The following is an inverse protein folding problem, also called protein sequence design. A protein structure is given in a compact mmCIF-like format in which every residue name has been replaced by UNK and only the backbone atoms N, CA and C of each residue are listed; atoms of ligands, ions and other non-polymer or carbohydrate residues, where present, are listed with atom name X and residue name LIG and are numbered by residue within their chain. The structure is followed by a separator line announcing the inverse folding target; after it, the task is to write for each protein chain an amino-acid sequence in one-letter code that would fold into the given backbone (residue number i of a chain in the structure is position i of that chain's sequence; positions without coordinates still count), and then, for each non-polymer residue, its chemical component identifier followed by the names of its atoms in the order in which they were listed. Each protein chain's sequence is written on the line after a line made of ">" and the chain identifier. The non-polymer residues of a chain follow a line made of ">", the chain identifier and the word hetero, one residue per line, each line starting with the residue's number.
data_IF_607893495368
#
_entry.id   IF_607893495368
#
_cell.length_a   1.000
_cell.length_b   1.000
_cell.length_c   1.000
_cell.angle_alpha   90.00
_cell.angle_beta   90.00
_cell.angle_gamma   90.00
#
_symmetry.space_group_name_H-M   'P 1'
#
loop_
_entity.id
_entity.type
_entity.pdbx_description
1 polymer ?
#
# COMPACT_ATOMS: atom_id res chain seq x y z
N UNK A 1 8.16 -18.89 -19.91
CA UNK A 1 9.62 -18.95 -19.13
C UNK A 1 10.12 -17.50 -19.53
N UNK A 2 9.27 -16.32 -19.30
CA UNK A 2 9.87 -15.38 -19.04
C UNK A 2 10.83 -14.28 -17.55
N UNK A 3 11.55 -14.44 -18.07
CA UNK A 3 13.36 -13.93 -17.15
C UNK A 3 12.04 -12.90 -16.76
N UNK A 4 12.58 -12.95 -15.09
CA UNK A 4 12.16 -12.39 -13.70
C UNK A 4 13.58 -11.60 -13.81
N UNK A 5 13.53 -10.17 -13.83
CA UNK A 5 15.09 -9.69 -13.40
C UNK A 5 15.13 -9.71 -12.34
N UNK A 6 16.30 -9.81 -11.96
CA UNK A 6 16.84 -9.66 -10.58
C UNK A 6 16.70 -8.47 -10.10
N UNK A 7 16.43 -8.14 -8.88
CA UNK A 7 15.47 -7.01 -8.65
C UNK A 7 16.92 -6.76 -7.33
N UNK A 8 18.13 -5.81 -7.74
CA UNK A 8 19.10 -5.86 -7.29
C UNK A 8 19.15 -4.62 -6.45
N UNK A 9 19.73 -4.78 -4.83
CA UNK A 9 20.04 -4.28 -3.69
C UNK A 9 19.93 -2.86 -3.39
N UNK A 10 20.32 -2.22 -4.61
CA UNK A 10 20.66 -1.14 -5.33
C UNK A 10 19.24 0.01 -5.18
N UNK A 11 18.34 -0.85 -5.93
CA UNK A 11 16.68 0.03 -5.90
C UNK A 11 16.59 0.27 -4.91
N UNK A 12 16.41 -0.87 -3.77
CA UNK A 12 16.25 -0.38 -1.81
C UNK A 12 16.95 1.20 -1.61
N UNK A 13 18.36 0.77 -2.17
CA UNK A 13 19.47 2.54 -1.34
C UNK A 13 18.24 3.60 -2.08
N UNK A 14 18.34 3.66 -3.58
CA UNK A 14 17.60 4.78 -3.69
C UNK A 14 16.39 5.28 -3.15
N UNK A 15 15.52 4.38 -2.55
CA UNK A 15 14.04 4.75 -2.49
C UNK A 15 13.79 5.68 -0.78
N UNK A 16 15.39 5.77 -0.29
CA UNK A 16 15.34 6.23 1.16
C UNK A 16 16.56 7.57 0.82
N UNK A 17 16.94 7.82 -0.08
CA UNK A 17 17.69 8.49 -0.77
C UNK A 17 17.83 10.09 -0.35
N UNK A 18 15.87 10.10 -0.32
CA UNK A 18 15.19 11.79 -0.51
C UNK A 18 15.87 12.03 1.41
N UNK A 19 15.20 10.94 2.32
CA UNK A 19 15.44 11.29 3.89
C UNK A 19 17.02 11.20 3.91
N UNK A 20 18.20 10.78 3.42
CA UNK A 20 19.49 10.40 4.10
C UNK A 20 19.92 12.25 3.47
N UNK A 21 19.26 12.94 1.82
CA UNK A 21 19.31 14.09 1.72
C UNK A 21 19.19 14.84 2.68
N UNK A 22 17.84 14.88 3.17
CA UNK A 22 17.47 15.62 3.74
C UNK A 22 17.92 15.79 6.04
N UNK A 23 18.17 14.30 6.12
CA UNK A 23 19.20 14.12 6.82
C UNK A 23 20.45 15.20 7.29
N UNK A 24 21.01 14.93 5.75
CA UNK A 24 22.23 15.48 5.44
C UNK A 24 22.26 17.05 5.84
N UNK A 25 20.96 18.11 4.85
CA UNK A 25 20.84 19.34 5.19
C UNK A 25 20.94 19.72 6.16
N UNK A 26 19.94 18.81 6.86
CA UNK A 26 19.42 19.00 8.48
C UNK A 26 20.60 19.12 9.30
N UNK A 27 21.42 18.48 9.09
CA UNK A 27 23.06 18.20 10.01
C UNK A 27 23.73 19.25 9.39
N UNK A 28 23.95 20.16 8.00
CA UNK A 28 24.48 20.99 8.17
C UNK A 28 23.82 22.70 8.56
N UNK A 29 22.72 22.49 9.15
CA UNK A 29 22.51 23.12 9.90
C UNK A 29 22.91 23.89 11.14
N UNK A 30 23.86 22.61 11.45
CA UNK A 30 24.48 23.28 12.64
C UNK A 30 25.77 24.06 12.28
N UNK A 31 25.82 24.76 11.18
CA UNK A 31 27.01 25.26 10.76
C UNK A 31 26.77 26.39 10.79
N UNK A 32 25.15 26.90 11.16
CA UNK A 32 24.08 27.91 10.85
C UNK A 32 23.62 27.90 8.99
N UNK A 33 22.88 29.44 9.52
CA UNK A 33 22.09 29.24 8.27
C UNK A 33 22.61 28.97 6.40
N UNK A 34 23.91 30.00 6.69
CA UNK A 34 24.98 30.04 5.56
C UNK A 34 25.27 28.97 5.02
N UNK A 35 25.83 27.56 5.88
CA UNK A 35 26.19 26.64 5.71
C UNK A 35 25.27 25.85 5.29
N UNK A 36 23.86 25.18 5.44
CA UNK A 36 22.30 25.27 4.80
C UNK A 36 22.04 25.89 3.93
N UNK A 37 22.23 27.30 3.57
CA UNK A 37 21.96 27.68 1.96
C UNK A 37 22.79 27.22 1.35
N UNK A 38 23.89 26.99 1.23
CA UNK A 38 25.38 26.96 0.24
C UNK A 38 24.93 25.03 0.07
N UNK A 39 24.34 24.54 1.13
CA UNK A 39 23.72 23.14 0.74
C UNK A 39 22.88 22.86 -0.23
N UNK A 40 22.07 23.38 0.33
CA UNK A 40 20.80 23.68 -0.52
C UNK A 40 21.26 24.15 -1.90
N UNK A 41 21.65 25.63 -2.08
CA UNK A 41 22.43 25.64 -3.38
C UNK A 41 23.45 24.81 -3.83
N UNK A 42 23.75 23.61 -3.65
CA UNK A 42 24.57 22.60 -4.32
C UNK A 42 23.70 21.91 -4.29
N UNK A 43 22.73 21.30 -4.04
CA UNK A 43 21.83 20.44 -4.32
C UNK A 43 20.81 20.66 -5.42
N UNK A 44 20.75 21.93 -5.42
CA UNK A 44 19.83 22.70 -7.20
C UNK A 44 20.75 22.77 -7.43
N UNK A 45 21.72 22.92 -8.04
CA UNK A 45 22.30 22.97 -8.62
C UNK A 45 22.78 21.53 -9.86
N UNK A 46 23.28 20.38 -8.52
CA UNK A 46 23.68 19.17 -8.91
C UNK A 46 22.00 18.67 -9.92
N UNK A 47 21.22 18.80 -8.83
CA UNK A 47 19.53 18.60 -9.54
C UNK A 47 19.30 18.93 -11.01
N UNK A 48 19.55 20.64 -11.48
CA UNK A 48 19.52 20.98 -12.00
C UNK A 48 20.56 20.60 -13.08
N UNK A 49 21.71 20.46 -13.18
CA UNK A 49 22.76 19.64 -14.13
C UNK A 49 21.87 18.04 -15.07
N UNK A 50 21.52 17.47 -13.72
CA UNK A 50 21.27 16.55 -13.96
C UNK A 50 19.91 16.40 -14.75
N UNK A 51 18.89 17.07 -14.93
CA UNK A 51 17.17 17.57 -15.29
C UNK A 51 17.91 17.54 -16.39
N UNK A 52 18.49 18.98 -16.86
CA UNK A 52 19.09 19.28 -17.88
C UNK A 52 20.09 18.14 -18.96
N UNK A 53 20.45 16.90 -18.45
CA UNK A 53 21.35 16.23 -19.41
C UNK A 53 20.41 14.99 -19.81
N UNK A 54 19.03 15.01 -18.76
CA UNK A 54 17.98 13.46 -18.75
C UNK A 54 17.16 13.97 -19.90
N UNK A 55 17.00 15.22 -19.72
CA UNK A 55 15.71 15.95 -20.90
C UNK A 55 16.49 16.01 -22.24
N UNK A 56 17.68 15.93 -22.45
CA UNK A 56 18.40 15.65 -23.63
C UNK A 56 18.46 14.27 -24.02
N UNK A 57 18.98 13.66 -22.64
CA UNK A 57 19.20 12.19 -23.06
C UNK A 57 17.58 11.84 -24.04
N UNK A 58 16.31 12.02 -23.12
CA UNK A 58 14.81 11.55 -23.41
C UNK A 58 14.70 12.49 -24.99
N UNK A 59 14.87 13.53 -25.22
CA UNK A 59 15.17 14.30 -26.37
C UNK A 59 15.50 13.38 -28.09
N UNK A 60 16.97 12.95 -27.12
CA UNK A 60 17.83 12.18 -28.81
C UNK A 60 17.12 10.43 -28.59
N UNK A 61 16.44 10.01 -27.43
CA UNK A 61 16.00 8.96 -27.23
C UNK A 61 15.02 8.74 -28.95
N UNK A 62 14.06 9.89 -28.51
CA UNK A 62 12.67 10.00 -29.80
C UNK A 62 12.08 9.22 -30.07
N UNK A 63 11.80 8.19 -29.47
CA UNK A 63 11.54 6.92 -29.61
C UNK A 63 10.43 6.41 -28.42
N UNK A 64 8.81 6.46 -29.10
CA UNK A 64 8.19 6.53 -28.18
C UNK A 64 7.73 5.16 -27.24
N UNK A 65 8.12 4.21 -27.66
CA UNK A 65 8.02 2.87 -27.53
C UNK A 65 9.06 2.92 -26.40
N UNK A 66 10.43 3.37 -26.42
CA UNK A 66 11.28 2.98 -25.33
C UNK A 66 11.03 4.06 -24.46
N UNK A 67 10.75 5.33 -24.67
CA UNK A 67 9.94 6.36 -23.68
C UNK A 67 9.05 5.73 -22.58
N UNK A 68 8.11 4.82 -23.08
CA UNK A 68 7.22 4.26 -22.30
C UNK A 68 7.52 2.72 -21.23
N UNK A 69 8.82 2.31 -22.37
CA UNK A 69 9.44 1.30 -21.21
C UNK A 69 10.10 2.29 -20.08
N UNK A 70 11.10 3.13 -20.20
CA UNK A 70 11.34 4.12 -19.18
C UNK A 70 10.17 3.93 -17.91
N UNK A 71 9.16 4.79 -18.48
CA UNK A 71 8.01 5.54 -17.47
C UNK A 71 7.11 3.91 -17.38
N UNK A 72 7.56 2.86 -17.53
CA UNK A 72 7.16 1.38 -16.85
C UNK A 72 8.03 0.62 -15.77
N UNK A 73 9.29 1.60 -15.72
CA UNK A 73 10.23 1.31 -14.97
C UNK A 73 10.03 2.39 -13.29
N UNK A 74 9.93 1.45 -12.39
CA UNK A 74 9.52 2.32 -11.08
C UNK A 74 10.60 3.69 -10.56
N UNK A 75 11.91 3.21 -10.91
CA UNK A 75 13.21 3.86 -10.54
C UNK A 75 12.59 5.12 -11.33
N UNK A 76 13.14 4.80 -13.04
CA UNK A 76 13.44 5.12 -13.77
C UNK A 76 12.14 6.94 -13.77
N UNK A 77 11.04 5.96 -13.94
CA UNK A 77 9.56 6.99 -13.56
C UNK A 77 9.51 7.81 -12.56
N UNK A 78 10.24 7.19 -11.45
CA UNK A 78 10.44 8.16 -10.27
C UNK A 78 11.37 9.65 -10.47
N UNK A 79 12.65 9.14 -11.24
CA UNK A 79 13.33 10.39 -11.62
C UNK A 79 13.30 11.22 -12.89
N UNK A 80 12.47 10.39 -13.76
CA UNK A 80 11.41 11.48 -14.65
C UNK A 80 10.45 12.12 -14.12
N UNK A 81 9.70 11.73 -12.85
CA UNK A 81 9.42 12.55 -12.37
C UNK A 81 9.34 13.86 -11.51
N UNK A 82 10.91 13.77 -11.00
CA UNK A 82 11.54 14.72 -10.33
C UNK A 82 11.83 16.04 -11.09
N UNK A 83 11.82 15.64 -12.32
CA UNK A 83 12.53 16.41 -13.05
C UNK A 83 11.63 16.79 -14.21
N UNK A 84 10.46 16.94 -13.85
CA UNK A 84 9.00 16.64 -14.60
C UNK A 84 8.79 16.74 -16.01
N UNK A 85 9.98 15.12 -16.23
CA UNK A 85 10.09 14.67 -17.73
C UNK A 85 8.96 13.43 -17.91
N UNK A 86 8.77 12.98 -17.28
CA UNK A 86 7.41 11.89 -17.11
C UNK A 86 6.60 12.24 -18.35
N UNK A 87 6.32 11.09 -19.54
CA UNK A 87 6.06 10.90 -20.71
C UNK A 87 4.12 11.02 -20.38
N UNK A 88 3.43 11.13 -19.50
CA UNK A 88 2.24 11.06 -18.81
C UNK A 88 1.50 12.06 -17.86
N UNK A 89 0.72 12.70 -18.43
CA UNK A 89 -0.05 13.63 -16.94
C UNK A 89 -0.56 12.67 -16.15
N UNK A 90 -0.41 13.59 -14.70
CA UNK A 90 -1.25 13.46 -13.80
C UNK A 90 -2.31 12.25 -13.02
N UNK A 91 -3.35 12.50 -14.52
CA UNK A 91 -4.75 11.60 -14.77
C UNK A 91 -4.19 10.26 -14.81
N UNK A 92 -3.15 10.08 -16.00
CA UNK A 92 -3.05 8.47 -16.71
C UNK A 92 -2.05 8.16 -15.49
N UNK A 93 -1.48 8.80 -14.81
CA UNK A 93 -0.23 8.16 -14.03
C UNK A 93 -1.20 7.74 -12.14
N UNK A 94 -2.43 8.33 -12.39
CA UNK A 94 -3.44 7.95 -11.16
C UNK A 94 -3.86 6.65 -11.65
N UNK A 95 -4.79 6.50 -12.81
CA UNK A 95 -5.17 5.68 -13.56
C UNK A 95 -4.54 4.37 -13.16
N UNK A 96 -2.72 4.38 -14.03
CA UNK A 96 -1.91 3.49 -14.13
C UNK A 96 -2.07 2.56 -12.41
N UNK A 97 -1.66 3.57 -11.74
CA UNK A 97 -1.66 3.45 -10.39
C UNK A 97 -2.99 2.47 -9.98
N UNK A 98 -4.34 2.97 -9.85
CA UNK A 98 -4.81 2.52 -9.46
C UNK A 98 -5.65 1.01 -10.31
N UNK A 99 -5.03 0.99 -11.43
CA UNK A 99 -5.13 -0.25 -11.92
C UNK A 99 -4.51 -1.47 -11.77
N UNK A 100 -3.29 -1.07 -11.32
CA UNK A 100 -2.08 -1.46 -10.62
C UNK A 100 -2.78 -2.43 -9.21
N UNK A 101 -3.52 -1.08 -8.26
CA UNK A 101 -4.34 -1.98 -6.83
C UNK A 101 -5.36 -2.55 -7.33
N UNK A 102 -6.28 -2.70 -8.04
CA UNK A 102 -7.26 -3.02 -8.63
C UNK A 102 -7.69 -4.79 -8.26
N UNK A 103 -7.06 -5.77 -8.98
CA UNK A 103 -6.57 -6.75 -8.45
C UNK A 103 -6.70 -7.32 -6.98
N UNK A 104 -6.17 -6.46 -6.36
CA UNK A 104 -6.37 -6.77 -4.53
C UNK A 104 -7.37 -6.19 -4.03
N UNK A 105 -8.05 -5.06 -4.45
CA UNK A 105 -8.94 -4.24 -4.33
C UNK A 105 -10.35 -5.57 -4.63
N UNK A 106 -10.19 -6.00 -6.04
CA UNK A 106 -11.07 -7.18 -6.39
C UNK A 106 -10.98 -8.49 -5.78
N UNK A 107 -10.01 -8.51 -4.83
CA UNK A 107 -10.04 -10.13 -4.28
C UNK A 107 -10.08 -9.79 -2.61
N UNK A 108 -10.90 -8.34 -2.38
CA UNK A 108 -11.37 -7.92 -0.88
C UNK A 108 -12.74 -7.15 -1.26
N UNK A 109 -13.34 -7.83 -2.46
CA UNK A 109 -14.58 -7.96 -2.55
C UNK A 109 -15.16 -5.51 -3.00
N UNK A 110 -13.65 -5.51 -3.41
CA UNK A 110 -14.04 -3.93 -3.34
C UNK A 110 -13.55 -2.91 -4.71
N UNK A 111 -13.51 -2.17 -5.13
CA UNK A 111 -13.10 -1.39 -6.34
C UNK A 111 -13.14 -0.21 -6.37
N UNK A 112 -12.30 0.44 -7.43
CA UNK A 112 -12.09 1.91 -6.87
C UNK A 112 -12.16 2.41 -8.08
N UNK A 113 -12.88 3.79 -8.40
CA UNK A 113 -13.18 4.75 -9.90
C UNK A 113 -12.22 6.18 -9.45
N UNK A 114 -11.88 6.29 -10.09
CA UNK A 114 -11.56 8.10 -10.31
C UNK A 114 -12.63 8.41 -11.09
N UNK A 115 -12.95 9.57 -10.46
CA UNK A 115 -13.82 10.66 -10.56
C UNK A 115 -13.45 11.57 -11.08
N UNK A 116 -12.36 12.62 -10.49
CA UNK A 116 -11.84 13.53 -11.44
C UNK A 116 -10.62 13.88 -10.64
N UNK A 117 -9.51 14.74 -11.42
CA UNK A 117 -8.40 14.95 -10.67
C UNK A 117 -8.66 16.93 -10.80
N UNK A 118 -8.74 17.58 -9.65
CA UNK A 118 -9.42 18.72 -9.79
C UNK A 118 -7.80 19.76 -8.83
N UNK A 119 -7.48 20.73 -9.46
CA UNK A 119 -5.86 21.12 -8.95
C UNK A 119 -4.88 20.11 -8.35
N UNK A 120 -4.72 19.95 -7.16
CA UNK A 120 -3.70 18.83 -6.40
C UNK A 120 -4.73 18.41 -5.31
N UNK A 121 -6.16 18.00 -5.71
CA UNK A 121 -6.50 16.91 -5.00
C UNK A 121 -7.65 16.04 -6.02
N UNK A 122 -7.28 14.66 -5.34
CA UNK A 122 -7.82 13.65 -6.31
C UNK A 122 -8.94 13.13 -6.08
N UNK A 123 -10.52 12.66 -6.72
CA UNK A 123 -11.77 12.84 -5.97
C UNK A 123 -11.59 11.09 -6.37
N UNK A 124 -12.06 10.13 -5.57
CA UNK A 124 -12.25 8.95 -5.92
C UNK A 124 -13.66 8.44 -5.45
N UNK A 125 -14.30 7.44 -5.83
CA UNK A 125 -15.34 6.83 -5.46
C UNK A 125 -14.99 5.19 -5.12
N UNK A 126 -15.32 4.78 -4.18
CA UNK A 126 -14.71 3.21 -3.70
C UNK A 126 -16.16 2.49 -3.86
N UNK A 127 -16.11 1.17 -4.35
CA UNK A 127 -17.29 0.88 -4.45
C UNK A 127 -16.90 -0.85 -3.99
N UNK A 128 -18.51 -1.58 -3.61
CA UNK A 128 -18.24 -3.68 -3.02
C UNK A 128 -17.96 -3.37 -1.38
N UNK A 129 -17.49 -4.29 -0.47
CA UNK A 129 -17.21 -4.32 0.69
C UNK A 129 -16.41 -3.54 1.36
N UNK A 130 -15.32 -2.56 0.73
CA UNK A 130 -14.89 -1.91 0.85
C UNK A 130 -16.13 -0.20 1.75
N UNK A 131 -16.78 -0.50 1.86
CA UNK A 131 -17.99 0.08 2.22
C UNK A 131 -18.08 -0.25 3.62
N UNK A 132 -18.34 -1.67 3.91
CA UNK A 132 -19.28 -2.27 4.58
C UNK A 132 -18.31 -2.58 5.97
N UNK A 133 -17.15 -2.77 5.71
CA UNK A 133 -16.11 -3.53 7.32
C UNK A 133 -15.50 -2.17 7.46
N UNK A 134 -15.71 -1.68 8.62
CA UNK A 134 -14.80 -0.39 9.10
C UNK A 134 -13.35 -0.94 9.35
N UNK A 135 -12.34 -1.97 9.33
CA UNK A 135 -11.03 -2.39 9.31
C UNK A 135 -10.61 -2.46 8.05
N UNK A 136 -11.50 -3.05 7.13
CA UNK A 136 -11.07 -3.58 6.16
C UNK A 136 -10.48 -2.15 5.13
N UNK A 137 -12.04 -1.38 5.14
CA UNK A 137 -11.81 0.06 4.08
C UNK A 137 -10.49 1.05 4.66
N UNK A 138 -10.21 0.95 6.18
CA UNK A 138 -9.43 1.96 6.08
C UNK A 138 -7.90 1.29 5.75
N UNK A 139 -7.93 -0.05 5.58
CA UNK A 139 -6.50 -0.81 5.11
C UNK A 139 -6.79 -0.33 3.00
N UNK A 140 -7.56 -0.72 2.68
CA UNK A 140 -7.90 -0.64 1.22
C UNK A 140 -7.44 0.92 0.91
N UNK A 141 -8.12 1.94 1.75
CA UNK A 141 -7.73 3.41 1.53
C UNK A 141 -5.97 3.59 1.50
N UNK A 142 -5.85 3.36 2.38
CA UNK A 142 -4.57 3.42 2.56
C UNK A 142 -3.30 3.13 1.33
N UNK A 143 -3.66 1.67 0.86
CA UNK A 143 -2.99 1.06 -0.08
C UNK A 143 -3.26 1.71 -1.47
N UNK A 144 -4.30 2.17 -1.95
CA UNK A 144 -4.93 3.14 -2.94
C UNK A 144 -4.45 4.77 -2.54
N UNK A 145 -3.97 5.20 -1.42
CA UNK A 145 -3.63 6.62 -1.08
C UNK A 145 -2.42 6.49 -1.41
N UNK A 146 -1.20 5.42 -0.87
CA UNK A 146 0.38 5.09 -1.18
C UNK A 146 0.74 4.71 -2.79
N UNK A 147 -0.05 4.51 -3.40
CA UNK A 147 0.05 4.08 -4.99
C UNK A 147 -0.34 5.39 -5.66
N UNK A 148 -1.45 6.24 -5.11
CA UNK A 148 -1.61 7.71 -5.56
C UNK A 148 -0.44 8.22 -5.63
N UNK A 149 0.04 8.50 -4.44
CA UNK A 149 1.36 9.16 -3.94
C UNK A 149 2.26 8.80 -4.58
N UNK A 150 2.87 7.76 -4.89
CA UNK A 150 3.87 6.77 -5.61
C UNK A 150 3.84 7.49 -7.24
N UNK A 151 2.74 7.62 -7.99
CA UNK A 151 2.34 8.23 -9.10
C UNK A 151 2.36 9.45 -9.32
N UNK A 152 1.82 9.64 -8.03
CA UNK A 152 1.69 11.58 -8.68
C UNK A 152 1.16 12.42 -7.18
N UNK A 153 3.33 12.59 -6.97
CA UNK A 153 3.58 13.30 -5.94
C UNK A 153 3.11 14.47 -5.37
N UNK A 154 2.38 15.34 -6.54
CA UNK A 154 2.19 16.66 -7.02
C UNK A 154 0.76 16.45 -6.17
N UNK A 155 0.37 15.32 -6.02
CA UNK A 155 -1.15 15.44 -5.11
C UNK A 155 -1.25 15.59 -3.99
N UNK A 156 -1.85 16.94 -3.10
CA UNK A 156 -1.75 16.63 -1.72
C UNK A 156 -2.83 16.40 -0.89
N UNK A 157 -4.18 16.03 -1.85
CA UNK A 157 -5.31 15.53 -1.13
C UNK A 157 -6.16 14.73 -1.87
N UNK A 158 -6.62 13.68 -0.98
CA UNK A 158 -7.22 12.53 -1.95
C UNK A 158 -8.86 12.47 -1.13
N UNK A 159 -9.74 12.95 -1.69
CA UNK A 159 -10.89 13.00 -1.33
C UNK A 159 -12.21 11.62 -1.95
N UNK A 160 -12.50 10.64 -0.66
CA UNK A 160 -13.49 9.91 -0.94
C UNK A 160 -15.00 10.22 -0.85
N UNK A 161 -15.38 10.20 -2.20
CA UNK A 161 -16.77 10.42 -2.34
C UNK A 161 -17.51 9.16 -2.22
N UNK A 162 -18.58 9.14 -0.66
CA UNK A 162 -19.61 8.10 -0.75
C UNK A 162 -20.70 8.97 -2.01
N UNK A 163 -21.17 7.97 -2.51
CA UNK A 163 -22.72 8.52 -3.28
C UNK A 163 -23.47 8.40 -2.04
N UNK A 164 -24.18 9.37 -1.96
CA UNK A 164 -25.33 9.76 -1.16
C UNK A 164 -26.25 8.48 -0.89
N UNK A 165 -26.20 8.08 0.26
CA UNK A 165 -27.44 7.46 1.04
C UNK A 165 -28.11 8.32 1.86
N UNK A 166 -29.60 9.04 1.49
CA UNK A 166 -29.84 10.09 2.37
C UNK A 166 -29.75 9.82 3.48
N UNK A 167 -29.65 10.26 4.83
CA UNK A 167 -29.70 10.66 6.40
C UNK A 167 -30.19 9.04 6.79
N UNK A 168 -28.82 8.33 7.24
CA UNK A 168 -28.93 7.68 8.04
C UNK A 168 -27.62 8.29 8.56
N UNK A 169 -28.40 8.30 10.30
CA UNK A 169 -27.54 8.93 11.29
C UNK A 169 -25.75 9.01 11.34
N UNK A 170 -25.07 9.44 11.76
CA UNK A 170 -23.78 9.17 11.87
C UNK A 170 -23.40 8.22 13.56
N UNK A 171 -23.11 6.87 13.57
CA UNK A 171 -23.39 6.45 15.45
C UNK A 171 -21.84 7.37 15.67
N UNK A 172 -22.25 7.83 17.12
CA UNK A 172 -21.22 8.23 17.75
C UNK A 172 -19.67 7.55 17.87
N UNK A 173 -19.66 6.00 17.87
CA UNK A 173 -18.51 5.53 17.47
C UNK A 173 -18.06 5.53 16.73
N UNK A 174 -18.16 6.46 15.00
CA UNK A 174 -17.96 6.56 14.02
C UNK A 174 -16.80 7.98 14.45
N UNK A 175 -17.55 8.95 14.73
CA UNK A 175 -17.02 10.34 15.28
C UNK A 175 -15.71 10.01 16.25
N UNK A 176 -16.34 9.06 17.15
CA UNK A 176 -14.49 8.82 18.09
C UNK A 176 -13.69 8.24 17.34
N UNK A 177 -13.51 7.70 16.10
CA UNK A 177 -11.99 7.20 15.20
C UNK A 177 -11.53 8.09 15.04
N UNK A 178 -12.26 9.16 14.32
CA UNK A 178 -11.59 10.41 13.43
C UNK A 178 -10.75 10.89 14.76
N UNK A 179 -11.34 11.45 15.88
CA UNK A 179 -10.56 11.94 17.08
C UNK A 179 -9.45 11.45 17.81
N UNK A 180 -9.47 10.38 17.65
CA UNK A 180 -8.03 9.24 18.13
C UNK A 180 -7.35 8.77 16.94
N UNK A 181 -7.46 9.86 15.54
CA UNK A 181 -6.65 8.98 14.26
C UNK A 181 -5.18 10.32 14.48
N UNK A 182 -5.12 11.23 15.73
CA UNK A 182 -4.01 12.11 15.39
C UNK A 182 -2.89 11.34 15.89
N UNK A 183 -2.29 10.09 15.13
CA UNK A 183 -0.49 10.33 15.53
C UNK A 183 -0.37 8.99 15.44
N UNK A 184 -0.33 7.79 14.14
CA UNK A 184 0.78 7.09 13.82
C UNK A 184 0.50 6.63 12.74
N UNK A 185 1.36 6.29 11.80
CA UNK A 185 1.23 5.86 10.70
C UNK A 185 1.36 4.32 10.39
N UNK A 186 0.62 3.44 10.37
CA UNK A 186 1.06 1.75 10.24
C UNK A 186 2.35 1.69 10.06
N UNK A 187 3.08 0.58 10.71
CA UNK A 187 4.59 0.37 10.33
C UNK A 187 4.61 -0.88 9.66
N UNK A 188 4.72 -0.97 8.23
CA UNK A 188 4.85 -2.13 7.49
C UNK A 188 6.09 -2.61 8.40
N UNK A 189 6.01 -3.88 8.73
CA UNK A 189 7.02 -5.19 8.84
C UNK A 189 7.40 -6.23 7.85
N UNK A 190 8.16 -6.48 7.52
CA UNK A 190 9.02 -7.10 6.82
C UNK A 190 8.38 -8.71 6.64
N UNK A 191 7.74 -9.76 6.00
CA UNK A 191 7.58 -11.31 6.53
C UNK A 191 7.65 -12.35 5.20
N UNK A 192 9.15 -11.99 4.60
CA UNK A 192 10.15 -12.88 4.05
C UNK A 192 9.14 -14.56 4.13
N UNK A 193 8.92 -14.96 5.73
CA UNK A 193 8.30 -16.49 5.77
C UNK A 193 6.92 -16.63 5.14
N UNK A 194 6.34 -16.31 4.38
CA UNK A 194 4.92 -15.89 3.71
C UNK A 194 5.63 -16.68 2.34
N UNK A 195 6.72 -16.13 1.78
CA UNK A 195 7.05 -16.68 0.40
C UNK A 195 7.13 -18.12 0.30
N UNK A 196 7.58 -18.43 1.55
CA UNK A 196 8.03 -19.79 1.62
C UNK A 196 6.63 -20.86 1.87
N UNK A 197 5.42 -20.31 1.78
CA UNK A 197 4.51 -21.09 1.86
C UNK A 197 4.01 -21.70 0.44
N UNK A 198 3.87 -23.28 0.60
CA UNK A 198 3.35 -23.86 -0.76
C UNK A 198 1.77 -23.74 -0.68
N UNK A 199 1.57 -23.56 -2.38
CA UNK A 199 -0.04 -23.46 -2.55
C UNK A 199 -0.82 -24.50 -2.08
N UNK A 200 -2.14 -23.94 -0.89
CA UNK A 200 -2.50 -24.96 -0.35
C UNK A 200 -2.21 -24.96 1.37
N UNK A 201 -0.82 -24.05 1.46
CA UNK A 201 -0.77 -24.31 2.97
C UNK A 201 -1.35 -23.12 3.93
N UNK A 202 -1.37 -23.15 5.37
CA UNK A 202 -1.62 -22.20 5.94
C UNK A 202 -0.66 -22.62 7.16
N UNK A 203 -0.18 -21.11 7.52
CA UNK A 203 0.60 -21.06 8.31
C UNK A 203 0.53 -20.07 8.94
N UNK A 204 0.90 -20.38 11.06
CA UNK A 204 0.56 -19.38 12.02
C UNK A 204 2.18 -18.80 12.01
N UNK A 205 2.01 -17.28 12.24
CA UNK A 205 3.31 -16.32 12.15
C UNK A 205 2.78 -14.98 13.40
N UNK A 206 3.76 -14.78 13.98
CA UNK A 206 3.67 -13.73 15.14
C UNK A 206 4.82 -12.75 14.23
N UNK A 207 4.28 -11.53 14.01
CA UNK A 207 4.72 -10.01 13.59
C UNK A 207 4.57 -9.05 14.66
N UNK A 208 5.50 -8.66 15.02
CA UNK A 208 5.20 -7.60 16.00
C UNK A 208 4.49 -7.64 17.19
N UNK A 209 4.32 -8.73 17.96
CA UNK A 209 3.24 -9.33 18.71
C UNK A 209 2.02 -9.48 18.47
N UNK A 210 1.31 -9.46 16.95
CA UNK A 210 0.61 -9.87 16.72
C UNK A 210 0.60 -11.25 16.61
N UNK A 211 -0.50 -12.08 16.95
CA UNK A 211 -0.44 -13.70 15.93
C UNK A 211 -1.34 -13.10 14.70
N UNK A 212 -0.78 -13.54 13.46
CA UNK A 212 -1.09 -13.40 12.36
C UNK A 212 -1.37 -15.35 11.29
N UNK A 213 -2.14 -15.15 10.94
CA UNK A 213 -2.51 -16.49 10.15
C UNK A 213 -2.55 -16.19 8.53
N UNK A 214 -1.26 -17.10 8.09
CA UNK A 214 -1.07 -16.51 6.67
C UNK A 214 -1.29 -17.98 5.24
N UNK A 215 -2.05 -17.64 4.33
CA UNK A 215 -2.77 -18.95 3.63
C UNK A 215 -2.23 -18.13 2.32
N UNK A 216 -1.56 -19.60 1.74
CA UNK A 216 -1.11 -19.63 -0.21
C UNK A 216 -2.37 -20.04 -0.89
N UNK A 217 -3.17 -18.94 -1.83
CA UNK A 217 -4.06 -19.43 -2.60
C UNK A 217 -3.70 -18.98 -3.98
N UNK A 218 -3.26 -20.59 -4.46
CA UNK A 218 -2.35 -20.55 -6.04
C UNK A 218 -0.75 -19.69 -5.62
N UNK A 219 -0.73 -18.57 -6.39
CA UNK A 219 0.62 -17.80 -6.18
C UNK A 219 0.79 -16.63 -5.14
N UNK A 220 -0.79 -16.06 -4.62
CA UNK A 220 -1.25 -15.37 -4.23
C UNK A 220 -1.49 -15.84 -2.12
N UNK A 221 -0.47 -14.96 -1.43
CA UNK A 221 -0.50 -14.80 0.12
C UNK A 221 -1.78 -13.73 0.51
N UNK A 222 -1.95 -14.40 1.50
CA UNK A 222 -3.45 -13.85 2.25
C UNK A 222 -2.98 -13.59 3.34
N UNK A 223 -3.09 -12.89 4.48
CA UNK A 223 -3.10 -12.46 5.77
C UNK A 223 -4.73 -12.14 6.15
N UNK A 224 -4.75 -12.53 7.85
CA UNK A 224 -5.29 -12.50 8.73
C UNK A 224 -4.94 -12.32 10.09
N UNK A 225 -6.06 -11.77 10.87
CA UNK A 225 -5.19 -12.13 12.35
C UNK A 225 -5.91 -13.25 12.85
N UNK A 226 -5.24 -14.17 13.79
CA UNK A 226 -5.47 -15.48 14.35
C UNK A 226 -6.40 -15.64 15.13
N UNK A 227 -7.55 -15.55 14.15
CA UNK A 227 -8.82 -15.86 15.39
C UNK A 227 -10.03 -16.30 14.60
N UNK A 228 -11.03 -16.70 14.70
CA UNK A 228 -11.94 -17.47 14.37
C UNK A 228 -13.47 -16.93 14.77
N UNK A 229 -13.99 -16.14 14.15
CA UNK A 229 -15.04 -15.87 14.37
C UNK A 229 -16.39 -16.18 14.53
N UNK A 230 -16.41 -17.74 14.55
CA UNK A 230 -17.32 -18.28 14.73
C UNK A 230 -17.59 -19.36 15.95
N UNK A 231 -16.44 -19.31 16.71
CA UNK A 231 -15.69 -19.91 18.41
C UNK A 231 -14.82 -19.12 19.03
N UNK A 232 -14.62 -17.75 18.63
CA UNK A 232 -13.38 -16.94 19.30
C UNK A 232 -11.84 -17.76 19.53
N UNK A 233 -11.88 -18.74 18.60
CA UNK A 233 -10.55 -19.23 19.26
C UNK A 233 -9.70 -18.90 18.02
N UNK A 234 -8.04 -19.56 18.18
CA UNK A 234 -7.02 -19.67 17.63
C UNK A 234 -7.93 -20.39 16.01
N UNK A 235 -6.97 -19.98 14.82
CA UNK A 235 -7.22 -20.29 13.72
C UNK A 235 -6.06 -21.70 13.57
N UNK A 236 -4.87 -21.74 14.36
CA UNK A 236 -4.35 -22.83 14.70
C UNK A 236 -4.58 -24.24 14.12
N UNK A 237 -3.73 -24.51 13.17
CA UNK A 237 -4.04 -26.03 12.16
C UNK A 237 -5.11 -25.84 11.78
N UNK A 238 -6.12 -24.64 11.07
CA UNK A 238 -7.05 -24.65 9.95
C UNK A 238 -6.13 -25.60 8.64
N UNK A 239 -6.92 -26.07 7.71
CA UNK A 239 -6.95 -26.63 6.83
C UNK A 239 -7.35 -25.44 5.65
N UNK A 240 -6.95 -25.60 4.30
CA UNK A 240 -6.93 -24.81 3.50
C UNK A 240 -6.92 -25.78 2.27
N UNK A 241 -8.60 -25.55 1.33
CA UNK A 241 -8.53 -26.59 -0.05
C UNK A 241 -8.89 -25.58 -0.81
N UNK A 242 -8.56 -25.43 -2.06
CA UNK A 242 -8.23 -24.76 -2.95
C UNK A 242 -8.56 -22.76 -2.34
N UNK A 243 -9.48 -22.45 -2.18
CA UNK A 243 -9.92 -21.04 -1.64
C UNK A 243 -10.70 -21.08 -0.27
N UNK A 244 -10.99 -21.77 0.53
CA UNK A 244 -11.83 -22.60 1.44
C UNK A 244 -11.12 -22.82 3.34
N UNK A 245 -10.75 -21.96 3.67
CA UNK A 245 -10.42 -22.63 5.31
C UNK A 245 -11.41 -22.95 5.95
N UNK A 246 -11.20 -23.78 6.76
CA UNK A 246 -11.87 -24.69 7.56
C UNK A 246 -11.29 -24.27 9.15
N UNK A 247 -11.90 -24.12 9.64
CA UNK A 247 -11.46 -24.08 11.25
C UNK A 247 -11.28 -25.58 11.34
N UNK A 248 -9.95 -25.41 12.26
CA UNK A 248 -9.83 -26.94 13.00
C UNK A 248 -11.14 -27.55 14.26
N UNK A 249 -11.24 -26.31 15.15
CA UNK A 249 -11.85 -26.19 16.06
C UNK A 249 -13.49 -26.23 16.23
N UNK A 250 -14.17 -25.46 14.87
CA UNK A 250 -15.28 -25.55 15.23
C UNK A 250 -15.71 -25.41 13.39
N UNK A 251 -15.27 -26.14 12.68
CA UNK A 251 -15.18 -26.44 11.49
C UNK A 251 -15.80 -25.47 10.71
N UNK A 252 -16.16 -24.24 10.81
CA UNK A 252 -16.60 -22.90 10.78
C UNK A 252 -15.73 -22.83 9.18
N UNK A 253 -16.42 -22.30 8.09
CA UNK A 253 -15.55 -22.12 6.76
C UNK A 253 -16.09 -20.69 5.93
N UNK A 254 -14.71 -20.21 5.90
CA UNK A 254 -14.11 -18.67 5.23
C UNK A 254 -13.12 -18.96 4.21
N UNK A 255 -13.95 -18.34 2.85
CA UNK A 255 -13.25 -17.84 1.68
C UNK A 255 -12.67 -16.74 1.89
N UNK A 256 -10.84 -17.21 1.76
CA UNK A 256 -9.54 -16.97 1.79
C UNK A 256 -9.32 -15.19 0.53
N UNK A 257 -10.19 -15.95 -0.57
CA UNK A 257 -10.19 -14.81 -1.82
C UNK A 257 -10.75 -13.59 -1.64
N UNK A 258 -12.50 -13.95 -0.88
CA UNK A 258 -13.19 -12.81 -0.48
C UNK A 258 -12.94 -12.53 0.90
N UNK A 259 -12.10 -11.99 1.04
CA UNK A 259 -11.71 -11.25 2.40
C UNK A 259 -12.40 -12.13 3.62
N UNK A 260 -12.11 -13.68 3.44
CA UNK A 260 -12.69 -13.99 4.72
C UNK A 260 -13.93 -14.11 5.02
N UNK A 261 -14.92 -14.01 4.24
CA UNK A 261 -16.18 -14.17 4.13
C UNK A 261 -16.85 -15.68 5.01
N UNK A 262 -17.40 -15.33 5.77
CA UNK A 262 -18.28 -17.03 5.82
C UNK A 262 -19.28 -17.31 5.18
N UNK A 263 -18.83 -18.69 5.12
CA UNK A 263 -20.12 -19.44 4.07
C UNK A 263 -20.94 -20.12 4.93
N UNK A 264 -21.23 -20.51 5.86
CA UNK A 264 -21.50 -20.91 6.99
C UNK A 264 -23.14 -19.57 7.52
N UNK A 265 -21.93 -18.51 7.79
CA UNK A 265 -22.88 -17.19 8.44
C UNK A 265 -21.70 -15.99 7.25
N UNK A 266 -23.15 -15.64 6.98
CA UNK A 266 -22.80 -14.24 5.99
C UNK A 266 -22.32 -12.84 6.15
N UNK A 267 -22.94 -12.99 8.02
CA UNK A 267 -22.12 -12.19 8.48
C UNK A 267 -21.06 -12.13 9.50
N UNK A 268 -20.37 -13.21 9.50
CA UNK A 268 -19.33 -13.42 9.59
C UNK A 268 -17.84 -13.32 8.55
N UNK A 269 -16.96 -12.58 9.31
CA UNK A 269 -15.55 -12.59 8.17
C UNK A 269 -14.20 -13.02 9.29
N UNK A 270 -13.86 -13.61 8.56
CA UNK A 270 -12.28 -13.38 9.09
C UNK A 270 -11.36 -11.75 9.02
N UNK A 271 -10.38 -11.00 10.07
CA UNK A 271 -10.27 -10.10 9.99
C UNK A 271 -8.82 -9.81 8.92
N UNK A 272 -9.10 -9.61 7.80
CA UNK A 272 -7.29 -9.39 6.64
C UNK A 272 -7.06 -8.29 7.40
N UNK A 273 -5.42 -8.64 6.63
CA UNK A 273 -4.41 -7.57 7.07
C UNK A 273 -3.85 -7.70 5.91
N UNK A 274 -3.29 -6.29 5.65
CA UNK A 274 -3.07 -6.09 4.31
C UNK A 274 -1.23 -6.73 3.97
N UNK A 275 -1.25 -7.30 2.59
CA UNK A 275 -0.21 -7.79 2.49
C UNK A 275 -0.08 -7.03 1.01
N UNK A 276 1.95 -6.43 1.00
CA UNK A 276 1.93 -5.87 -0.22
C UNK A 276 3.35 -6.11 -0.69
N UNK A 277 4.06 -5.93 -1.40
CA UNK A 277 5.20 -6.40 -2.30
C UNK A 277 5.74 -5.24 -2.05
N UNK A 278 6.41 -4.84 -0.79
CA UNK A 278 7.37 -3.77 -0.86
C UNK A 278 8.54 -4.18 -1.09
N UNK A 279 9.60 -3.75 -1.77
CA UNK A 279 11.05 -4.05 -2.04
C UNK A 279 11.41 -5.58 -2.40
N UNK A 280 10.34 -5.99 -3.47
CA UNK A 280 10.13 -7.72 -3.67
C UNK A 280 10.34 -8.47 -2.29
N UNK A 281 10.01 -7.66 -1.18
CA UNK A 281 9.61 -8.79 -0.44
C UNK A 281 8.09 -8.31 0.52
N UNK A 282 7.48 -9.20 0.64
CA UNK A 282 6.08 -9.54 1.43
C UNK A 282 6.19 -8.70 2.44
N UNK A 283 5.37 -7.32 2.78
CA UNK A 283 5.86 -7.16 3.74
C UNK A 283 3.79 -7.03 4.55
N UNK A 284 3.85 -6.81 5.53
CA UNK A 284 2.55 -6.92 6.25
C UNK A 284 2.31 -5.45 7.35
N UNK A 285 1.31 -4.41 7.36
CA UNK A 285 1.12 -3.53 7.84
C UNK A 285 0.63 -3.82 8.88
N UNK A 286 1.12 -3.22 10.07
CA UNK A 286 0.84 -3.73 11.80
C UNK A 286 0.35 -2.36 12.00
N UNK A 287 -1.14 -1.87 12.73
CA UNK A 287 -1.81 -1.53 13.45
C UNK A 287 -0.37 -0.64 14.35
N UNK A 288 0.13 0.71 14.57
CA UNK A 288 0.74 1.09 15.49
C UNK A 288 -0.31 0.92 16.88
N UNK A 289 0.41 0.33 17.86
CA UNK A 289 -0.43 -0.04 19.29
C UNK A 289 -0.53 1.73 19.93
N UNK A 290 -1.90 1.64 19.92
CA UNK A 290 -1.56 2.83 20.94
C UNK A 290 -0.74 2.04 22.80
N UNK A 291 0.23 2.28 23.24
CA UNK A 291 0.59 1.94 24.32
C UNK A 291 -0.02 2.45 25.27
N UNK A 292 -0.62 1.38 26.17
CA UNK A 292 -2.05 1.54 26.86
C UNK A 292 -0.95 1.83 28.40
N UNK A 293 -1.41 3.28 28.04
CA UNK A 293 -1.33 3.54 30.29
C UNK A 293 -1.61 2.68 30.83
N UNK A 294 -0.31 1.70 31.82
CA UNK A 294 -1.23 0.92 32.60
C UNK A 294 -0.69 1.71 34.16
N UNK A 295 -1.79 2.16 35.02
CA UNK A 295 -1.35 2.60 35.93
C UNK A 295 -1.12 1.82 36.97
#
# INVERSE_FOLDING_TARGET
>A
MADRPEQSQGDAQWRTAGDRIQTLLDATSTGGVAARERAEQLVREVVGLYGATLSRIVDLVGDAAVVERLAGDDLVASLLLVHGLHPHDVHRRISDALDRVRPYLGSHGGDVHLLDVVDDTVRLQFSGSCKSCPSSAVTLELAVEDAIRAAAPEISSIEVVTADAEAAVIPAESLLTKVHSNGSAPHWHPVPGFADLVPGEVGGFMVADMPVLACRVGDRCYAYRDHCPGCDGSLAGAELQDALLRCARCHARFDVVHAGAGLDDTSTHLDPIPLLVRDGVLSLAVPAESVGVSA
#
